data_IF_817639570281
#
_entry.id   IF_817639570281
#
_cell.length_a   1.000
_cell.length_b   1.000
_cell.length_c   1.000
_cell.angle_alpha   90.00
_cell.angle_beta   90.00
_cell.angle_gamma   90.00
#
_symmetry.space_group_name_H-M   'P 1'
#
loop_
_entity.id
_entity.type
_entity.pdbx_description
1 polymer ?
#
# COMPACT_ATOMS: atom_id res chain seq x y z
N UNK A 1 -47.00 -22.43 -3.76
CA UNK A 1 -46.45 -20.91 -3.66
C UNK A 1 -44.70 -20.63 -3.70
N UNK A 2 -44.03 -20.52 -5.04
CA UNK A 2 -42.89 -20.02 -5.04
C UNK A 2 -42.90 -18.94 -5.84
N UNK A 3 -42.47 -18.00 -5.48
CA UNK A 3 -42.46 -16.67 -6.03
C UNK A 3 -40.78 -16.78 -5.75
N UNK A 4 -40.39 -16.41 -7.36
CA UNK A 4 -39.28 -16.13 -7.38
C UNK A 4 -38.94 -14.57 -8.38
N UNK A 5 -37.99 -13.60 -7.56
CA UNK A 5 -37.82 -12.17 -7.69
C UNK A 5 -36.86 -12.31 -8.55
N UNK A 6 -36.78 -12.25 -10.06
CA UNK A 6 -36.11 -12.28 -11.45
C UNK A 6 -35.26 -10.88 -11.14
N UNK A 7 -34.19 -11.19 -10.32
CA UNK A 7 -33.20 -9.93 -10.66
C UNK A 7 -32.11 -9.68 -11.97
N UNK A 8 -33.10 -8.43 -13.06
CA UNK A 8 -32.60 -8.43 -14.65
C UNK A 8 -31.44 -7.72 -14.03
N UNK A 9 -30.39 -8.62 -14.52
CA UNK A 9 -28.86 -8.26 -15.30
C UNK A 9 -29.21 -7.44 -16.07
N UNK A 10 -28.83 -6.22 -15.87
CA UNK A 10 -28.31 -4.99 -16.94
C UNK A 10 -27.51 -5.61 -17.62
N UNK A 11 -27.35 -6.13 -18.95
CA UNK A 11 -26.88 -6.18 -20.57
C UNK A 11 -25.66 -5.29 -20.16
N UNK A 12 -23.94 -5.82 -20.19
CA UNK A 12 -23.06 -4.95 -20.03
C UNK A 12 -23.00 -3.87 -21.33
N UNK A 13 -24.03 -4.21 -22.39
CA UNK A 13 -24.25 -3.16 -23.60
C UNK A 13 -24.79 -1.90 -22.88
N UNK A 14 -26.01 -2.15 -22.13
CA UNK A 14 -27.06 -0.87 -22.02
C UNK A 14 -25.81 -0.15 -20.93
N UNK A 15 -25.22 -0.84 -19.91
CA UNK A 15 -24.22 0.04 -19.10
C UNK A 15 -23.45 1.02 -20.10
N UNK A 16 -22.86 0.52 -20.93
CA UNK A 16 -21.57 1.09 -21.87
C UNK A 16 -22.59 2.40 -22.74
N UNK A 17 -23.87 1.88 -23.22
CA UNK A 17 -25.13 2.87 -23.90
C UNK A 17 -24.57 4.55 -22.65
N UNK A 18 -25.50 3.72 -21.52
CA UNK A 18 -25.62 4.91 -20.61
C UNK A 18 -24.48 5.50 -19.97
N UNK A 19 -22.90 4.95 -20.08
CA UNK A 19 -21.98 5.52 -19.66
C UNK A 19 -21.42 6.63 -21.19
N UNK A 20 -21.62 6.68 -22.23
CA UNK A 20 -21.26 7.30 -23.29
C UNK A 20 -21.80 8.44 -23.55
N UNK A 21 -23.43 8.47 -23.15
CA UNK A 21 -24.54 9.45 -22.98
C UNK A 21 -24.17 10.31 -22.38
N UNK A 22 -23.84 10.32 -20.76
CA UNK A 22 -23.63 11.21 -19.76
C UNK A 22 -21.70 11.59 -20.16
N UNK A 23 -21.04 10.75 -20.67
CA UNK A 23 -19.41 11.63 -20.81
C UNK A 23 -19.48 12.49 -21.94
N UNK A 24 -20.58 12.32 -23.02
CA UNK A 24 -20.57 12.96 -24.22
C UNK A 24 -21.71 14.67 -23.74
N UNK A 25 -21.60 15.18 -22.61
CA UNK A 25 -22.16 16.26 -22.31
C UNK A 25 -20.79 17.09 -21.61
N UNK A 26 -20.30 17.84 -22.55
CA UNK A 26 -19.88 18.56 -21.77
C UNK A 26 -20.02 19.68 -20.72
N UNK A 27 -19.71 19.39 -19.41
CA UNK A 27 -19.78 20.32 -18.49
C UNK A 27 -19.30 21.93 -18.95
N UNK A 28 -20.45 22.74 -18.38
CA UNK A 28 -20.23 23.88 -18.94
C UNK A 28 -18.82 24.35 -18.39
N UNK A 29 -17.77 25.09 -19.07
CA UNK A 29 -16.44 25.18 -19.09
C UNK A 29 -16.59 26.32 -17.85
N UNK A 30 -15.79 26.08 -16.57
CA UNK A 30 -15.51 27.48 -16.11
C UNK A 30 -14.28 27.74 -16.32
N UNK A 31 -14.92 28.98 -16.58
CA UNK A 31 -13.65 29.74 -16.80
C UNK A 31 -12.28 30.16 -15.82
N UNK A 32 -11.25 29.22 -15.72
CA UNK A 32 -10.35 29.52 -14.56
C UNK A 32 -9.88 30.81 -14.79
N UNK A 33 -9.51 31.66 -14.05
CA UNK A 33 -8.78 33.10 -14.26
C UNK A 33 -7.46 32.83 -14.95
N UNK A 34 -7.32 33.91 -15.48
CA UNK A 34 -5.74 33.54 -16.42
C UNK A 34 -4.95 33.63 -15.31
N UNK A 35 -3.85 32.51 -15.87
CA UNK A 35 -2.61 32.47 -14.86
C UNK A 35 -1.73 33.74 -15.64
N UNK A 36 -1.42 34.83 -14.55
CA UNK A 36 -0.45 35.76 -15.21
C UNK A 36 0.71 35.07 -15.43
N UNK A 37 1.17 34.97 -16.52
CA UNK A 37 2.49 34.61 -16.76
C UNK A 37 3.50 35.55 -15.96
N UNK A 38 4.32 35.46 -14.79
CA UNK A 38 5.27 35.95 -14.86
C UNK A 38 6.60 36.35 -15.83
N UNK A 39 6.57 37.11 -16.29
CA UNK A 39 7.36 37.66 -17.52
C UNK A 39 8.86 38.43 -17.01
N UNK A 40 8.93 38.05 -15.64
CA UNK A 40 9.65 38.69 -15.43
C UNK A 40 11.09 37.91 -15.72
N UNK A 41 12.65 38.49 -16.48
CA UNK A 41 13.60 38.00 -16.28
C UNK A 41 13.93 36.84 -15.43
N UNK A 42 14.38 35.73 -16.24
CA UNK A 42 14.47 35.15 -15.13
C UNK A 42 15.46 35.45 -14.22
N UNK A 43 16.90 36.01 -14.18
CA UNK A 43 17.85 36.51 -13.43
C UNK A 43 17.03 36.95 -12.35
N UNK A 44 16.17 37.74 -12.44
CA UNK A 44 15.32 38.14 -11.31
C UNK A 44 14.65 37.74 -10.42
N UNK A 45 14.58 36.28 -10.83
CA UNK A 45 13.90 35.38 -9.98
C UNK A 45 14.63 34.31 -9.06
N UNK A 46 16.33 34.40 -9.55
CA UNK A 46 17.13 33.64 -9.11
C UNK A 46 17.63 34.02 -7.56
N UNK A 47 17.58 35.73 -7.93
CA UNK A 47 18.13 36.45 -6.66
C UNK A 47 16.73 36.23 -5.50
N UNK A 48 16.02 36.41 -5.47
CA UNK A 48 14.86 36.21 -4.11
C UNK A 48 15.20 34.76 -3.67
N UNK A 49 15.89 33.67 -4.77
CA UNK A 49 16.46 32.09 -4.13
C UNK A 49 17.35 32.07 -2.71
N UNK A 50 17.89 33.06 -2.88
CA UNK A 50 19.59 33.19 -2.39
C UNK A 50 19.44 33.58 -1.15
N UNK A 51 18.54 34.41 -0.59
CA UNK A 51 18.18 35.06 0.43
C UNK A 51 17.50 33.91 1.90
N UNK A 52 17.34 32.88 1.91
CA UNK A 52 16.84 31.97 2.58
C UNK A 52 18.01 30.38 3.39
N UNK A 53 19.03 31.09 2.97
CA UNK A 53 20.13 29.85 3.43
C UNK A 53 20.67 30.04 4.42
N UNK A 54 20.36 31.38 5.50
CA UNK A 54 21.48 31.55 6.46
C UNK A 54 20.72 31.54 7.90
N UNK A 55 20.29 30.29 8.52
CA UNK A 55 20.31 29.82 9.67
C UNK A 55 21.81 28.60 9.74
N UNK A 56 22.42 28.68 11.16
CA UNK A 56 23.24 28.58 10.95
C UNK A 56 23.40 27.12 11.77
N UNK A 57 24.59 26.15 10.72
CA UNK A 57 24.93 24.86 11.64
C UNK A 57 25.86 25.00 12.65
N UNK A 58 25.94 24.41 14.18
CA UNK A 58 26.93 23.99 14.85
C UNK A 58 27.63 23.35 14.10
N UNK A 59 29.00 23.48 14.74
CA UNK A 59 30.44 22.82 14.62
C UNK A 59 30.33 21.47 15.23
N UNK A 60 31.12 20.86 14.76
CA UNK A 60 31.56 19.09 15.49
C UNK A 60 30.90 18.85 16.17
N UNK A 61 30.54 17.31 15.46
CA UNK A 61 30.52 15.83 16.56
C UNK A 61 31.05 14.87 15.62
N UNK A 62 32.08 14.03 15.80
CA UNK A 62 33.20 12.81 15.76
C UNK A 62 32.01 11.95 15.05
N UNK A 63 32.73 10.82 14.01
CA UNK A 63 32.42 9.70 13.33
C UNK A 63 31.58 8.61 14.60
N UNK A 64 30.82 7.69 14.18
CA UNK A 64 30.03 7.12 14.18
C UNK A 64 28.59 7.41 15.36
N UNK A 65 27.47 7.51 14.69
CA UNK A 65 26.05 7.68 15.33
C UNK A 65 25.41 6.67 14.25
N UNK A 66 24.25 6.00 15.03
CA UNK A 66 23.29 5.30 14.19
C UNK A 66 22.11 6.19 13.85
N UNK A 67 21.59 6.66 13.27
CA UNK A 67 20.41 6.72 12.55
C UNK A 67 19.59 6.12 12.97
N UNK A 68 18.94 5.92 13.92
CA UNK A 68 17.78 5.74 14.90
C UNK A 68 16.65 7.37 15.10
N UNK A 69 16.30 7.13 13.87
CA UNK A 69 14.91 7.86 13.68
C UNK A 69 13.88 7.48 14.37
N UNK A 70 13.52 8.28 15.50
CA UNK A 70 12.35 8.32 16.77
C UNK A 70 10.94 7.93 15.94
N UNK A 71 10.57 6.73 15.89
CA UNK A 71 9.10 6.56 15.40
C UNK A 71 8.52 6.17 16.78
N UNK A 72 7.14 5.75 17.52
CA UNK A 72 6.49 5.62 18.33
C UNK A 72 6.61 4.14 17.61
N UNK A 73 6.71 3.25 18.05
CA UNK A 73 6.73 1.83 17.94
C UNK A 73 5.16 1.65 18.27
N UNK A 74 4.28 1.43 17.73
CA UNK A 74 2.64 0.88 18.45
C UNK A 74 3.11 -0.20 17.27
N UNK A 75 3.59 -1.22 18.15
CA UNK A 75 3.56 -2.79 17.83
C UNK A 75 2.12 -3.09 18.13
N UNK A 76 1.72 -3.35 16.87
CA UNK A 76 -0.36 -4.38 16.84
C UNK A 76 0.39 -5.30 17.04
N UNK A 77 0.53 -6.07 17.71
CA UNK A 77 0.74 -7.61 17.92
C UNK A 77 -0.42 -8.32 16.92
N UNK A 78 -0.09 -8.97 16.14
CA UNK A 78 -0.64 -10.09 15.19
C UNK A 78 -1.45 -11.07 16.18
N UNK A 79 -2.70 -10.81 16.64
CA UNK A 79 -3.65 -11.41 17.51
C UNK A 79 -2.76 -12.96 18.17
N UNK A 80 -1.92 -13.06 19.09
CA UNK A 80 -1.80 -14.19 19.66
C UNK A 80 -2.90 -15.24 20.22
N UNK A 81 -3.32 -16.00 19.46
CA UNK A 81 -4.30 -16.62 20.40
C UNK A 81 -3.68 -18.19 20.95
N UNK A 82 -4.45 -17.89 22.41
CA UNK A 82 -4.48 -18.57 23.54
C UNK A 82 -4.48 -20.37 23.28
N UNK A 83 -3.83 -20.81 22.88
CA UNK A 83 -4.61 -23.13 22.80
C UNK A 83 -5.04 -22.89 23.83
N UNK A 84 -6.18 -23.11 24.12
CA UNK A 84 -6.98 -23.47 25.22
C UNK A 84 -8.48 -24.87 24.95
N UNK A 85 -7.94 -26.07 25.19
CA UNK A 85 -8.61 -27.62 25.21
C UNK A 85 -9.40 -28.09 23.97
N UNK A 86 -8.68 -29.05 23.53
CA UNK A 86 -8.73 -30.62 23.63
C UNK A 86 -9.72 -30.68 21.93
N UNK A 87 -9.24 -30.90 21.34
CA UNK A 87 -10.41 -31.75 20.31
C UNK A 87 -9.74 -31.40 18.82
N UNK A 88 -9.42 -32.49 18.06
CA UNK A 88 -8.83 -32.58 16.51
C UNK A 88 -8.40 -31.72 15.67
N UNK A 89 -7.68 -31.20 15.15
CA UNK A 89 -7.05 -30.43 14.17
C UNK A 89 -7.56 -29.23 13.75
N UNK A 90 -6.30 -27.95 14.03
CA UNK A 90 -6.35 -27.02 13.92
C UNK A 90 -5.23 -26.82 13.85
N UNK A 91 -4.05 -26.48 12.63
CA UNK A 91 -2.99 -25.71 12.29
C UNK A 91 -3.34 -24.31 12.71
N UNK A 92 -3.58 -23.90 13.30
CA UNK A 92 -3.28 -22.37 13.78
C UNK A 92 -2.34 -21.76 13.72
N UNK A 93 -1.61 -21.31 12.62
CA UNK A 93 -1.07 -20.17 12.15
C UNK A 93 -0.74 -19.25 11.97
N UNK A 94 -1.35 -18.02 12.65
CA UNK A 94 -0.96 -17.07 11.94
C UNK A 94 -0.43 -15.78 12.94
N UNK A 95 0.73 -16.13 13.10
CA UNK A 95 1.83 -15.24 13.74
C UNK A 95 2.36 -14.53 12.63
N UNK A 96 1.60 -13.36 12.26
CA UNK A 96 2.35 -12.29 11.19
C UNK A 96 3.44 -11.84 11.52
N UNK A 97 4.60 -11.62 10.85
CA UNK A 97 5.63 -11.38 10.34
C UNK A 97 5.63 -9.65 10.18
N UNK A 98 4.82 -9.16 10.12
CA UNK A 98 4.46 -7.62 9.87
C UNK A 98 4.25 -6.73 11.28
N UNK A 99 4.72 -5.39 11.02
CA UNK A 99 4.46 -4.24 11.96
C UNK A 99 4.35 -2.90 10.81
N UNK A 100 2.88 -2.31 11.94
CA UNK A 100 2.89 -1.03 11.52
C UNK A 100 3.20 -0.20 12.57
N UNK A 101 4.00 0.95 11.77
CA UNK A 101 4.94 2.02 12.42
C UNK A 101 4.61 3.36 12.07
N UNK A 102 4.51 4.17 13.26
CA UNK A 102 3.30 5.46 12.83
C UNK A 102 4.96 6.25 12.42
N UNK A 103 4.87 7.06 11.55
CA UNK A 103 5.99 7.70 10.33
C UNK A 103 5.52 9.32 10.33
N UNK A 104 5.63 10.36 11.04
CA UNK A 104 5.56 11.71 10.90
C UNK A 104 4.57 11.95 9.77
N UNK A 105 2.94 11.33 10.41
CA UNK A 105 1.97 11.23 9.62
C UNK A 105 1.67 10.43 8.47
N UNK A 106 2.77 9.35 8.15
CA UNK A 106 2.65 8.31 7.33
C UNK A 106 2.66 7.08 8.22
N UNK A 107 2.02 5.83 7.70
CA UNK A 107 2.58 4.98 8.10
C UNK A 107 3.50 3.83 7.30
N UNK A 108 4.04 3.69 8.33
CA UNK A 108 5.54 2.50 7.61
C UNK A 108 5.30 1.30 8.15
N UNK A 109 4.85 0.38 6.51
CA UNK A 109 4.73 -0.84 7.06
C UNK A 109 5.90 -1.59 6.79
N UNK A 110 6.21 -2.62 7.95
CA UNK A 110 7.41 -3.91 7.41
C UNK A 110 6.68 -5.41 7.36
N UNK A 111 7.55 -5.90 6.74
CA UNK A 111 7.63 -7.19 6.51
C UNK A 111 8.98 -7.91 7.38
N UNK A 112 8.70 -9.18 7.35
CA UNK A 112 9.45 -10.06 7.67
C UNK A 112 9.79 -11.02 7.11
N UNK A 113 10.04 -11.85 6.46
CA UNK A 113 10.17 -13.55 5.93
C UNK A 113 11.81 -14.20 5.87
N UNK A 114 11.48 -15.28 5.52
CA UNK A 114 12.60 -16.24 4.86
C UNK A 114 13.51 -15.75 3.61
N UNK A 115 12.38 -15.56 2.99
CA UNK A 115 12.94 -14.67 1.47
C UNK A 115 12.21 -13.33 1.13
N UNK A 116 11.93 -13.05 0.03
CA UNK A 116 11.87 -11.69 -0.59
C UNK A 116 10.21 -11.96 -1.00
N UNK A 117 9.73 -13.07 -1.00
CA UNK A 117 8.48 -13.60 -1.50
C UNK A 117 7.56 -13.44 -0.21
N UNK A 118 8.03 -13.99 0.84
CA UNK A 118 7.65 -14.16 1.81
C UNK A 118 7.31 -12.41 2.38
N UNK A 119 8.43 -11.99 2.19
CA UNK A 119 8.28 -10.29 2.65
C UNK A 119 7.41 -9.32 1.99
N UNK A 120 6.86 -10.07 0.65
CA UNK A 120 6.15 -9.37 -0.27
C UNK A 120 4.19 -10.07 0.64
N UNK A 121 4.24 -11.06 0.75
CA UNK A 121 3.19 -11.33 1.71
C UNK A 121 2.76 -10.97 2.59
N UNK A 122 3.90 -10.58 3.17
CA UNK A 122 3.37 -10.29 4.96
C UNK A 122 3.30 -8.24 4.57
N UNK A 123 3.78 -7.84 4.03
CA UNK A 123 3.88 -6.59 3.47
C UNK A 123 2.26 -6.40 2.79
N UNK A 124 1.66 -6.92 1.84
CA UNK A 124 0.25 -7.25 1.64
C UNK A 124 -0.65 -7.35 2.92
N UNK A 125 -0.29 -8.17 3.71
CA UNK A 125 -1.10 -8.56 5.13
C UNK A 125 -1.00 -7.28 5.86
N UNK A 126 0.22 -6.58 5.72
CA UNK A 126 0.44 -5.23 7.06
C UNK A 126 -0.43 -4.14 5.85
N UNK A 127 -0.37 -4.05 4.68
CA UNK A 127 -1.40 -2.68 3.72
C UNK A 127 -2.80 -3.19 4.11
N UNK A 128 -2.97 -4.71 4.15
CA UNK A 128 -4.44 -5.02 4.53
C UNK A 128 -5.34 -4.34 5.92
N UNK A 129 -4.61 -4.82 7.04
CA UNK A 129 -4.25 -4.31 8.39
C UNK A 129 -4.37 -3.23 8.79
N UNK A 130 -3.41 -2.25 7.95
CA UNK A 130 -3.57 -0.92 7.89
C UNK A 130 -4.47 0.16 7.57
N UNK A 131 -5.86 -0.71 6.38
CA UNK A 131 -6.62 -0.57 6.11
C UNK A 131 -8.47 -0.93 6.44
N UNK A 132 -8.56 -1.96 7.46
CA UNK A 132 -9.31 -2.57 7.39
C UNK A 132 -9.62 -3.29 8.85
N UNK A 133 -10.91 -3.01 9.20
CA UNK A 133 -11.25 -3.71 10.73
C UNK A 133 -12.03 -4.86 10.83
N UNK A 134 -12.14 -5.69 11.58
CA UNK A 134 -11.28 -6.53 12.42
C UNK A 134 -10.70 -7.78 11.20
N UNK A 135 -9.92 -8.24 11.76
CA UNK A 135 -9.06 -9.64 11.42
C UNK A 135 -7.89 -9.83 9.86
N UNK A 136 -7.23 -10.91 9.83
CA UNK A 136 -6.59 -11.23 9.25
C UNK A 136 -7.40 -10.98 8.21
N UNK A 137 -5.84 -10.89 6.88
CA UNK A 137 -6.55 -11.03 5.56
C UNK A 137 -7.31 -12.51 5.22
N UNK A 138 -8.46 -12.01 4.53
CA UNK A 138 -9.28 -13.56 4.12
C UNK A 138 -8.18 -14.23 3.40
N UNK A 139 -8.64 -15.33 3.59
CA UNK A 139 -7.89 -16.59 1.96
C UNK A 139 -8.31 -16.48 0.30
N UNK A 140 -7.05 -16.43 -0.48
CA UNK A 140 -6.98 -15.84 -1.24
C UNK A 140 -7.86 -16.87 -2.15
N UNK A 141 -9.06 -15.78 -3.19
CA UNK A 141 -9.90 -16.61 -3.50
C UNK A 141 -9.95 -17.14 -5.31
N UNK A 142 -8.61 -16.33 -5.76
CA UNK A 142 -7.80 -16.48 -6.96
C UNK A 142 -6.51 -16.38 -6.74
N UNK A 143 -5.71 -17.01 -7.87
CA UNK A 143 -4.33 -16.31 -7.98
C UNK A 143 -4.41 -15.72 -9.61
N UNK A 144 -3.73 -14.46 -9.56
CA UNK A 144 -3.86 -13.97 -10.55
C UNK A 144 -2.05 -13.63 -11.03
N UNK A 145 -1.45 -13.64 -12.24
CA UNK A 145 -0.55 -13.52 -12.42
C UNK A 145 0.21 -12.03 -12.40
N UNK A 146 1.26 -11.85 -11.50
CA UNK A 146 2.09 -10.60 -11.69
C UNK A 146 3.32 -10.25 -11.74
N UNK A 147 3.99 -9.58 -12.43
CA UNK A 147 5.28 -9.50 -12.56
C UNK A 147 6.14 -7.71 -13.03
N UNK A 148 6.86 -7.76 -12.97
CA UNK A 148 7.55 -6.32 -13.25
C UNK A 148 8.88 -6.55 -13.74
N UNK A 149 9.28 -5.69 -14.80
CA UNK A 149 11.11 -5.90 -15.47
C UNK A 149 11.72 -5.99 -14.56
N UNK A 150 12.43 -7.01 -14.89
CA UNK A 150 13.71 -8.01 -14.06
C UNK A 150 14.51 -6.61 -13.66
N UNK A 151 15.06 -5.51 -14.36
CA UNK A 151 15.67 -4.75 -14.34
C UNK A 151 15.39 -4.19 -12.96
N UNK A 152 14.27 -3.66 -12.32
CA UNK A 152 13.49 -2.56 -11.28
C UNK A 152 14.46 -3.42 -9.82
N UNK A 153 14.59 -2.37 -9.37
CA UNK A 153 15.34 -2.52 -7.74
C UNK A 153 14.34 -3.76 -6.89
N UNK A 154 14.20 -4.17 -5.85
CA UNK A 154 13.40 -5.04 -5.84
C UNK A 154 12.65 -4.35 -4.76
N UNK A 155 13.25 -3.51 -3.58
CA UNK A 155 12.35 -2.71 -3.10
C UNK A 155 11.63 -1.83 -3.60
N UNK A 156 11.35 -1.73 -5.08
CA UNK A 156 10.87 -0.71 -5.89
C UNK A 156 9.64 -1.72 -6.16
N UNK A 157 9.90 -2.85 -6.83
CA UNK A 157 9.04 -3.94 -7.26
C UNK A 157 7.94 -4.27 -6.06
N UNK A 158 8.45 -4.34 -5.06
CA UNK A 158 7.44 -4.51 -3.33
C UNK A 158 6.29 -3.23 -3.15
N UNK A 159 7.29 -1.44 -3.79
CA UNK A 159 6.30 -0.52 -3.43
C UNK A 159 5.25 -0.92 -5.06
N UNK A 160 5.57 -1.39 -5.85
CA UNK A 160 4.66 -1.13 -6.78
C UNK A 160 3.43 -2.33 -6.69
N UNK A 161 3.91 -3.47 -6.10
CA UNK A 161 3.39 -4.41 -5.83
C UNK A 161 2.19 -4.07 -4.54
N UNK A 162 2.18 -3.47 -4.05
CA UNK A 162 1.32 -2.64 -3.22
C UNK A 162 0.77 -1.38 -3.68
N UNK A 163 1.30 -0.89 -4.50
CA UNK A 163 0.23 0.08 -5.40
C UNK A 163 -0.88 -0.61 -5.91
N UNK A 164 -0.65 -1.53 -6.99
CA UNK A 164 -1.60 -2.69 -7.58
C UNK A 164 -2.40 -3.38 -6.41
N UNK A 165 -2.03 -3.55 -5.19
CA UNK A 165 -2.86 -4.08 -4.36
C UNK A 165 -3.46 -2.85 -4.10
N UNK A 166 -3.57 -1.65 -3.34
CA UNK A 166 -4.11 -0.39 -3.26
C UNK A 166 -4.93 0.00 -3.76
N UNK A 167 -4.63 0.07 -5.34
CA UNK A 167 -5.39 0.26 -6.90
C UNK A 167 -6.82 -0.63 -6.31
N UNK A 168 -6.70 -2.04 -6.61
CA UNK A 168 -7.34 -2.84 -6.61
C UNK A 168 -8.69 -2.87 -5.54
N UNK A 169 -8.09 -2.64 -4.66
CA UNK A 169 -9.02 -2.66 -3.53
C UNK A 169 -9.95 -1.20 -3.34
N UNK A 170 -9.37 0.24 -3.91
CA UNK A 170 -10.11 1.34 -3.76
C UNK A 170 -11.30 0.88 -5.51
N UNK A 171 -11.08 0.81 -6.66
CA UNK A 171 -11.45 0.44 -7.29
C UNK A 171 -12.01 -0.80 -7.90
N UNK A 172 -11.48 -1.71 -7.53
CA UNK A 172 -12.08 -3.07 -8.43
C UNK A 172 -12.88 -3.68 -7.16
N UNK A 173 -12.28 -3.28 -5.79
CA UNK A 173 -13.04 -3.99 -4.91
C UNK A 173 -12.49 -5.52 -4.30
N UNK A 174 -11.34 -5.31 -4.85
CA UNK A 174 -10.12 -6.69 -4.44
C UNK A 174 -9.02 -6.75 -3.70
N UNK A 175 -8.84 -7.75 -2.84
CA UNK A 175 -7.68 -7.21 -2.32
C UNK A 175 -6.75 -8.00 -2.62
N UNK A 176 -5.94 -7.95 -2.50
CA UNK A 176 -4.38 -8.72 -2.36
C UNK A 176 -3.54 -9.06 -1.21
N UNK A 177 -3.98 -10.21 -0.95
CA UNK A 177 -3.78 -10.82 0.38
C UNK A 177 -3.08 -12.07 0.66
N UNK A 178 -2.15 -12.54 -0.78
CA UNK A 178 -0.98 -13.65 -0.34
C UNK A 178 -0.11 -13.29 -1.93
N UNK A 179 1.48 -13.76 -1.64
CA UNK A 179 1.98 -13.54 -2.98
C UNK A 179 2.64 -14.86 -2.64
N UNK A 180 3.07 -15.38 -4.11
CA UNK A 180 3.85 -16.89 -4.50
C UNK A 180 4.72 -16.52 -5.98
N UNK A 181 5.97 -17.43 -5.84
CA UNK A 181 6.35 -17.29 -7.22
C UNK A 181 7.74 -16.24 -6.98
N UNK A 182 8.31 -15.96 -8.15
CA UNK A 182 9.39 -14.87 -8.22
C UNK A 182 8.88 -13.56 -8.12
N UNK A 183 9.56 -12.63 -7.13
CA UNK A 183 8.98 -11.41 -7.17
C UNK A 183 8.59 -11.02 -8.62
N UNK A 184 10.10 -11.03 -9.75
CA UNK A 184 9.45 -10.63 -10.62
C UNK A 184 8.22 -11.01 -11.60
N UNK A 185 8.14 -12.37 -11.22
CA UNK A 185 7.37 -13.17 -12.59
C UNK A 185 6.58 -14.31 -11.44
N UNK A 186 5.70 -13.80 -10.94
CA UNK A 186 5.26 -13.89 -9.41
C UNK A 186 3.39 -14.45 -9.46
N UNK A 187 2.23 -14.47 -8.76
CA UNK A 187 1.49 -14.83 -8.80
C UNK A 187 0.84 -14.03 -7.33
N UNK A 188 -0.15 -13.03 -7.33
CA UNK A 188 -0.47 -12.10 -6.59
C UNK A 188 -2.05 -13.37 -6.05
N UNK A 189 -2.19 -13.62 -4.57
CA UNK A 189 -3.68 -14.43 -3.94
C UNK A 189 -4.83 -12.93 -3.76
N UNK A 190 -5.40 -13.08 -4.80
CA UNK A 190 -7.10 -12.15 -4.42
C UNK A 190 -8.08 -12.73 -4.17
N UNK A 191 -8.60 -11.89 -3.08
CA UNK A 191 -10.30 -11.84 -2.30
C UNK A 191 -11.11 -10.61 -2.53
N UNK A 192 -12.03 -11.15 -2.71
CA UNK A 192 -13.51 -9.81 -3.06
C UNK A 192 -13.34 -9.20 -1.58
N UNK A 193 -13.23 -7.95 -1.52
CA UNK A 193 -13.97 -7.48 -0.41
C UNK A 193 -15.43 -7.75 0.15
N UNK A 194 -16.12 -8.09 1.32
CA UNK A 194 -16.42 -8.62 1.57
C UNK A 194 -17.93 -7.31 1.80
N UNK A 195 -18.98 -7.45 1.83
CA UNK A 195 -20.29 -6.32 1.77
C UNK A 195 -19.98 -5.89 3.37
N UNK A 196 -19.87 -4.22 3.70
CA UNK A 196 -19.59 -3.99 5.14
C UNK A 196 -18.03 -4.17 5.63
N UNK A 197 -17.13 -4.40 5.10
CA UNK A 197 -15.78 -4.20 5.57
C UNK A 197 -15.71 -2.78 5.63
N UNK A 198 -15.66 -2.34 6.93
CA UNK A 198 -15.27 -1.41 7.99
C UNK A 198 -13.61 -0.87 7.67
N UNK A 199 -13.51 0.03 6.88
CA UNK A 199 -12.07 0.91 6.49
C UNK A 199 -11.45 1.16 8.65
N UNK A 200 -10.71 1.02 8.71
CA UNK A 200 -10.27 2.08 9.97
C UNK A 200 -9.38 3.47 8.91
N UNK A 201 -8.74 3.13 8.14
CA UNK A 201 -8.04 4.16 7.79
C UNK A 201 -7.81 4.06 6.12
N UNK A 202 -8.11 5.69 5.60
CA UNK A 202 -7.86 5.26 4.39
C UNK A 202 -6.13 5.75 3.85
N UNK A 203 -5.93 4.72 3.31
CA UNK A 203 -4.46 4.70 2.51
C UNK A 203 -4.45 5.68 1.07
N UNK A 204 -3.86 6.55 1.04
CA UNK A 204 -4.02 7.21 -0.46
C UNK A 204 -3.01 6.76 -1.66
N UNK A 205 -1.83 6.46 -0.89
CA UNK A 205 -0.81 6.28 -1.58
C UNK A 205 0.23 5.32 -1.23
N UNK A 206 1.19 4.46 -2.11
CA UNK A 206 2.12 3.77 -1.73
C UNK A 206 3.32 4.96 -2.32
N UNK A 207 4.09 5.03 -1.42
CA UNK A 207 5.41 6.08 -1.49
C UNK A 207 6.72 5.60 -2.05
N UNK A 208 7.47 6.11 -2.57
CA UNK A 208 8.86 5.93 -2.81
C UNK A 208 9.78 6.40 -1.71
N UNK A 209 9.03 6.69 -0.83
CA UNK A 209 10.16 7.79 0.22
C UNK A 209 10.93 6.65 0.80
N UNK A 210 12.01 6.09 0.80
CA UNK A 210 12.55 5.59 1.78
C UNK A 210 12.43 4.01 1.50
N UNK A 211 12.21 3.44 0.25
CA UNK A 211 12.20 2.04 0.89
C UNK A 211 13.42 0.99 0.80
N UNK A 212 12.78 0.35 2.09
CA UNK A 212 14.10 -0.27 2.34
C UNK A 212 14.15 -1.80 1.96
N UNK A 213 14.94 -2.46 1.64
CA UNK A 213 14.86 -4.11 1.20
C UNK A 213 16.23 -4.86 1.94
N UNK A 214 16.41 -5.06 2.93
CA UNK A 214 17.99 -5.76 3.75
C UNK A 214 17.86 -7.23 4.63
N UNK A 215 18.76 -7.68 3.73
CA UNK A 215 18.88 -9.14 4.59
C UNK A 215 19.55 -8.90 6.08
N UNK A 216 19.17 -9.94 6.93
CA UNK A 216 19.21 -9.47 8.46
C UNK A 216 20.40 -10.57 8.54
N UNK A 217 21.20 -10.37 9.82
CA UNK A 217 22.30 -11.30 9.89
C UNK A 217 22.28 -12.83 10.20
N UNK A 218 20.84 -12.91 10.96
CA UNK A 218 20.12 -14.41 10.77
C UNK A 218 19.91 -15.02 9.41
N UNK A 219 19.80 -13.98 8.49
CA UNK A 219 20.13 -14.71 6.96
C UNK A 219 18.30 -14.45 6.77
N UNK A 220 17.22 -13.67 7.51
CA UNK A 220 16.22 -13.71 6.89
C UNK A 220 16.25 -12.16 6.20
N UNK A 221 15.25 -11.97 5.70
CA UNK A 221 14.71 -10.70 4.85
C UNK A 221 13.79 -9.78 5.64
N UNK A 222 14.08 -8.35 5.91
CA UNK A 222 12.93 -7.34 5.86
C UNK A 222 13.06 -6.34 5.02
N UNK A 223 11.55 -6.05 5.03
CA UNK A 223 11.75 -4.60 3.89
C UNK A 223 10.45 -3.60 4.88
N UNK A 224 10.76 -2.24 4.75
CA UNK A 224 10.12 -1.45 4.73
C UNK A 224 9.40 -0.31 3.89
N UNK A 225 8.27 -0.15 3.40
CA UNK A 225 7.33 0.94 2.51
C UNK A 225 6.55 1.64 3.27
N UNK A 226 7.04 3.34 3.03
CA UNK A 226 5.89 3.98 3.51
C UNK A 226 4.76 4.17 2.87
N UNK A 227 3.22 4.20 3.33
CA UNK A 227 2.39 4.61 2.90
C UNK A 227 1.69 6.01 3.07
N UNK A 228 1.40 7.16 2.21
CA UNK A 228 0.36 8.20 2.88
C UNK A 228 -0.92 7.53 3.21
N UNK A 229 -1.57 8.67 4.41
CA UNK A 229 -2.56 8.45 5.07
C UNK A 229 -3.66 9.39 4.36
#
# INVERSE_FOLDING_TARGET
>A
MLGGDVHHLVEPRRLAEALEERVGRPAGRAELPPLGEDHRPRAEREEEQDHQDHLGGPAGLDEEAQYFHGGILTRIPGRHCDAGHHGRGTMCTMAGRFDLIEHGGDLRLRGMGESVEEVAGELLKALWAAMFEPAPAPEPERWVAWGMPAELMPAMALVELLADALFGAAVDGEAFVAFRGDLFDGDVGVAVLPDGLTAVREVKAVTYNDPLLMRLPDGSWLAEVTVDL
#
